data_IF_374235956016
#
_entry.id   IF_374235956016
#
_cell.length_a   1.000
_cell.length_b   1.000
_cell.length_c   1.000
_cell.angle_alpha   90.00
_cell.angle_beta   90.00
_cell.angle_gamma   90.00
#
_symmetry.space_group_name_H-M   'P 1'
#
loop_
_entity.id
_entity.type
_entity.pdbx_description
1 polymer ?
#
# COMPACT_ATOMS: atom_id res chain seq x y z
N UNK A 1 -6.81 26.48 -20.68
CA UNK A 1 -6.64 25.29 -21.87
C UNK A 1 -6.34 24.21 -20.48
N UNK A 2 -7.01 22.90 -20.32
CA UNK A 2 -6.43 22.11 -19.55
C UNK A 2 -4.90 21.60 -20.18
N UNK A 3 -4.15 21.41 -18.71
CA UNK A 3 -2.93 21.08 -18.80
C UNK A 3 -2.12 20.94 -17.44
N UNK A 4 -1.21 20.19 -17.42
CA UNK A 4 -0.40 19.19 -16.28
C UNK A 4 0.82 19.82 -15.98
N UNK A 5 1.22 20.20 -14.91
CA UNK A 5 2.77 20.83 -14.55
C UNK A 5 2.88 20.03 -13.46
N UNK A 6 4.34 19.80 -13.73
CA UNK A 6 5.27 19.24 -12.57
C UNK A 6 5.49 19.91 -11.89
N UNK A 7 4.97 20.35 -10.07
CA UNK A 7 5.17 21.11 -9.30
C UNK A 7 6.16 20.22 -8.00
N UNK A 8 7.40 20.96 -7.30
CA UNK A 8 7.51 20.27 -6.04
C UNK A 8 6.66 20.33 -5.37
N UNK A 9 6.66 19.78 -3.92
CA UNK A 9 5.67 19.12 -3.06
C UNK A 9 5.78 20.41 -2.10
N UNK A 10 6.86 20.98 -2.14
CA UNK A 10 6.76 22.50 -1.20
C UNK A 10 5.90 23.53 -1.85
N UNK A 11 5.28 23.50 -3.32
CA UNK A 11 4.77 24.56 -3.58
C UNK A 11 2.94 24.41 -3.12
N UNK A 12 3.11 25.24 -2.89
CA UNK A 12 1.02 25.24 -2.39
C UNK A 12 0.93 25.09 -1.09
N UNK A 13 2.09 25.06 -0.54
CA UNK A 13 2.17 25.14 1.36
C UNK A 13 0.81 25.54 1.84
N UNK A 14 0.00 25.38 2.64
CA UNK A 14 -1.13 25.24 3.32
C UNK A 14 -0.99 25.99 4.59
N UNK A 15 -1.58 27.21 5.25
CA UNK A 15 -1.43 27.47 6.11
C UNK A 15 -0.87 26.98 7.38
N UNK A 16 -1.33 25.57 7.56
CA UNK A 16 -1.45 24.46 8.72
C UNK A 16 -0.16 23.77 8.50
N UNK A 17 1.06 23.75 7.29
CA UNK A 17 1.73 22.83 7.13
C UNK A 17 2.85 23.25 7.75
N UNK A 18 3.16 21.92 8.73
CA UNK A 18 4.49 21.99 9.78
C UNK A 18 5.02 20.68 9.16
N UNK A 19 6.76 20.78 9.63
CA UNK A 19 7.37 19.93 9.49
C UNK A 19 7.08 18.59 10.32
N UNK A 20 7.73 17.79 9.88
CA UNK A 20 7.78 16.04 10.61
C UNK A 20 8.49 16.51 11.75
N UNK A 21 9.39 17.26 12.12
CA UNK A 21 9.77 17.27 13.47
C UNK A 21 9.15 17.78 14.35
N UNK A 22 8.56 19.03 13.99
CA UNK A 22 7.32 19.55 14.98
C UNK A 22 6.36 19.19 15.14
N UNK A 23 5.71 18.46 13.93
CA UNK A 23 5.10 17.04 14.45
C UNK A 23 5.39 16.44 15.65
N UNK A 24 6.35 15.95 15.24
CA UNK A 24 6.76 14.73 16.44
C UNK A 24 7.00 15.42 17.61
N UNK A 25 7.11 16.96 18.06
CA UNK A 25 7.74 17.11 19.21
C UNK A 25 6.10 17.99 19.74
N UNK A 26 5.61 18.16 19.21
CA UNK A 26 4.14 18.61 19.66
C UNK A 26 3.41 17.41 20.26
N UNK A 27 3.55 16.06 19.30
CA UNK A 27 2.66 14.97 19.80
C UNK A 27 3.33 14.29 20.51
N UNK A 28 4.92 14.53 20.98
CA UNK A 28 5.68 14.11 21.65
C UNK A 28 6.35 12.25 21.70
N UNK A 29 6.31 12.73 20.61
CA UNK A 29 6.49 11.02 19.42
C UNK A 29 8.19 11.07 19.93
N UNK A 30 9.07 10.03 20.34
CA UNK A 30 10.22 9.56 20.31
C UNK A 30 10.68 8.50 19.21
N UNK A 31 11.11 8.88 17.95
CA UNK A 31 11.47 8.16 17.11
C UNK A 31 12.61 6.79 17.32
N UNK A 32 13.03 6.77 18.62
CA UNK A 32 14.13 5.80 19.01
C UNK A 32 12.86 4.87 19.35
N UNK A 33 12.21 4.98 20.48
CA UNK A 33 10.98 3.66 20.51
C UNK A 33 10.20 3.23 19.61
N UNK A 34 10.07 3.79 18.21
CA UNK A 34 9.23 3.40 17.54
C UNK A 34 9.80 2.23 16.72
N UNK A 35 8.79 1.02 16.39
CA UNK A 35 9.11 -0.53 15.33
C UNK A 35 9.67 0.48 14.31
N UNK A 36 10.52 -0.60 13.87
CA UNK A 36 11.76 0.04 12.72
C UNK A 36 10.80 -0.62 11.66
N UNK A 37 9.91 -0.26 10.60
CA UNK A 37 9.88 -0.95 9.18
C UNK A 37 10.35 -0.24 8.31
N UNK A 38 10.91 -0.96 7.00
CA UNK A 38 11.49 -0.90 5.79
C UNK A 38 10.69 -0.67 4.49
N UNK A 39 9.68 -1.60 4.82
CA UNK A 39 8.95 -0.79 3.53
C UNK A 39 7.25 -2.33 3.63
N UNK A 40 6.22 -2.05 2.98
CA UNK A 40 5.39 -2.52 2.44
C UNK A 40 5.96 -4.20 1.75
N UNK A 41 5.04 -5.05 2.34
CA UNK A 41 5.40 -6.38 1.73
C UNK A 41 4.18 -6.89 0.88
N UNK A 42 3.04 -7.12 1.79
CA UNK A 42 1.61 -7.59 1.35
C UNK A 42 0.11 -7.22 1.54
N UNK A 43 -0.43 -8.16 1.41
CA UNK A 43 -2.25 -8.11 2.05
C UNK A 43 -2.43 -9.18 2.52
N UNK A 44 -2.95 -9.49 3.22
CA UNK A 44 -3.82 -10.74 3.74
C UNK A 44 -5.09 -10.49 3.51
N UNK A 45 -5.94 -11.77 3.17
CA UNK A 45 -7.16 -11.92 3.07
C UNK A 45 -7.65 -12.93 3.48
N UNK A 46 -9.05 -13.42 3.74
CA UNK A 46 -9.48 -14.79 3.70
C UNK A 46 -10.85 -14.25 2.98
N UNK A 47 -11.22 -15.72 1.94
CA UNK A 47 -11.96 -15.64 1.23
C UNK A 47 -13.17 -16.96 1.37
N UNK A 48 -13.96 -16.80 0.92
CA UNK A 48 -15.74 -17.91 0.97
C UNK A 48 -14.60 -19.06 -0.36
N UNK A 49 -14.47 -18.66 -1.21
CA UNK A 49 -14.33 -19.35 -2.74
C UNK A 49 -12.75 -18.57 -3.29
N UNK A 50 -12.13 -19.36 -3.11
CA UNK A 50 -10.35 -19.36 -3.01
C UNK A 50 -10.23 -19.48 -4.84
N UNK A 51 -11.42 -20.16 -5.73
CA UNK A 51 -11.16 -20.14 -7.14
C UNK A 51 -11.69 -18.80 -7.68
N UNK A 52 -12.50 -18.30 -7.26
CA UNK A 52 -13.30 -17.06 -7.76
C UNK A 52 -12.22 -15.99 -7.18
N UNK A 53 -11.59 -15.71 -6.55
CA UNK A 53 -10.24 -14.91 -5.85
C UNK A 53 -9.32 -14.56 -6.60
N UNK A 54 -8.57 -16.22 -6.83
CA UNK A 54 -7.67 -16.40 -7.86
C UNK A 54 -8.06 -15.84 -9.08
N UNK A 55 -9.39 -15.90 -9.77
CA UNK A 55 -9.37 -15.76 -11.12
C UNK A 55 -9.28 -14.49 -11.38
N UNK A 56 -10.08 -13.79 -10.11
CA UNK A 56 -9.99 -12.16 -9.96
C UNK A 56 -8.79 -11.56 -9.62
N UNK A 57 -7.77 -12.19 -8.99
CA UNK A 57 -6.63 -11.53 -9.23
C UNK A 57 -5.71 -11.72 -10.01
N UNK A 58 -5.53 -13.02 -11.11
CA UNK A 58 -5.36 -13.23 -12.34
C UNK A 58 -5.81 -12.22 -12.97
N UNK A 59 -6.55 -12.20 -13.19
CA UNK A 59 -7.51 -10.83 -14.54
C UNK A 59 -6.98 -9.29 -13.79
N UNK A 60 -7.06 -9.31 -12.34
CA UNK A 60 -6.33 -7.82 -11.89
C UNK A 60 -4.94 -7.88 -12.60
N UNK A 61 -3.35 -9.25 -12.38
CA UNK A 61 -2.59 -8.75 -13.12
C UNK A 61 -1.75 -9.11 -12.18
N UNK A 62 -1.55 -9.60 -11.05
CA UNK A 62 -1.05 -11.09 -10.72
C UNK A 62 -0.55 -12.35 -11.05
N UNK A 63 0.31 -12.76 -10.60
CA UNK A 63 0.63 -14.32 -10.92
C UNK A 63 0.90 -15.44 -9.59
N UNK A 64 0.13 -16.64 -10.17
CA UNK A 64 0.36 -17.41 -8.45
C UNK A 64 1.52 -17.74 -8.32
N UNK A 65 2.23 -17.58 -7.24
CA UNK A 65 3.55 -17.79 -6.66
C UNK A 65 3.65 -19.60 -6.16
N UNK A 66 2.41 -19.51 -5.51
CA UNK A 66 2.28 -20.49 -4.91
C UNK A 66 0.39 -21.06 -4.18
N UNK A 67 0.20 -22.07 -4.57
CA UNK A 67 -1.27 -22.53 -4.52
C UNK A 67 -1.54 -23.77 -3.61
N UNK A 68 -2.15 -23.75 -2.43
CA UNK A 68 -2.49 -25.02 -1.86
C UNK A 68 -4.10 -25.48 -1.64
N UNK A 69 -4.98 -26.03 -1.30
CA UNK A 69 -6.34 -26.52 -1.60
C UNK A 69 -7.01 -25.18 -0.33
N UNK A 70 -6.39 -24.86 0.28
CA UNK A 70 -7.05 -23.88 1.38
C UNK A 70 -6.38 -22.26 1.26
N UNK A 71 -4.72 -22.67 0.60
CA UNK A 71 -4.09 -21.09 0.19
C UNK A 71 -3.86 -20.66 -0.64
N UNK A 72 -3.75 -19.12 -1.27
CA UNK A 72 -2.44 -18.84 -2.37
C UNK A 72 -1.77 -17.65 -1.90
N UNK A 73 -0.68 -17.96 -3.03
CA UNK A 73 0.26 -16.48 -2.79
C UNK A 73 0.07 -15.91 -3.99
N UNK A 74 0.23 -14.44 -4.35
CA UNK A 74 0.12 -13.51 -5.77
C UNK A 74 1.58 -12.87 -5.70
N UNK A 75 2.17 -13.26 -6.56
CA UNK A 75 3.05 -12.01 -6.91
C UNK A 75 2.66 -10.96 -7.96
N UNK A 76 3.44 -10.22 -7.77
CA UNK A 76 3.71 -9.26 -9.32
C UNK A 76 4.95 -9.52 -10.09
N UNK A 77 5.38 -8.81 -10.91
CA UNK A 77 7.10 -9.01 -11.31
C UNK A 77 8.42 -8.22 -10.65
N UNK A 78 7.98 -7.32 -9.50
CA UNK A 78 8.77 -6.72 -8.58
C UNK A 78 9.40 -8.22 -7.92
N UNK A 79 10.52 -7.92 -6.85
CA UNK A 79 11.11 -8.63 -6.24
C UNK A 79 10.47 -9.36 -5.26
N UNK A 80 9.36 -8.84 -4.54
CA UNK A 80 8.75 -9.30 -3.58
C UNK A 80 8.24 -10.70 -3.86
N UNK A 81 8.12 -11.70 -3.18
CA UNK A 81 8.27 -13.15 -3.26
C UNK A 81 6.54 -13.57 -3.70
N UNK A 82 5.39 -12.43 -2.87
CA UNK A 82 4.10 -12.24 -3.17
C UNK A 82 3.45 -11.20 -2.67
N UNK A 83 2.65 -9.91 -3.38
CA UNK A 83 1.88 -8.79 -2.53
C UNK A 83 0.83 -9.73 -1.74
N UNK A 84 -0.06 -10.14 -2.34
CA UNK A 84 -1.03 -10.62 -1.79
C UNK A 84 -1.36 -12.43 -1.65
N UNK A 85 -1.94 -12.54 -0.07
CA UNK A 85 -2.03 -13.60 0.61
C UNK A 85 -3.88 -14.02 0.42
N UNK A 86 -4.14 -15.12 0.25
CA UNK A 86 -5.54 -15.73 0.25
C UNK A 86 -5.68 -16.50 0.76
N UNK A 87 -6.13 -16.66 1.99
CA UNK A 87 -6.85 -18.31 2.42
C UNK A 87 -8.23 -18.47 2.32
N UNK A 88 -8.95 -19.67 2.76
CA UNK A 88 -10.28 -20.33 2.45
C UNK A 88 -10.56 -19.97 3.80
N UNK A 89 -11.81 -19.13 3.63
CA UNK A 89 -12.81 -18.86 5.22
C UNK A 89 -13.82 -17.66 4.91
N UNK A 90 -14.51 -17.41 6.03
CA UNK A 90 -15.20 -16.19 6.10
C UNK A 90 -14.52 -14.84 5.39
N UNK A 91 -15.19 -14.27 4.60
CA UNK A 91 -14.83 -13.24 4.30
C UNK A 91 -14.11 -11.91 5.24
N UNK A 92 -12.56 -11.98 5.17
CA UNK A 92 -12.32 -11.09 6.14
C UNK A 92 -10.89 -10.35 5.92
N UNK A 93 -10.68 -9.30 6.25
CA UNK A 93 -9.38 -8.37 6.09
C UNK A 93 -7.93 -9.17 7.18
N UNK A 94 -7.19 -9.15 6.96
CA UNK A 94 -6.40 -9.89 7.75
C UNK A 94 -5.35 -8.95 7.63
N UNK A 95 -5.15 -8.09 7.04
CA UNK A 95 -4.37 -6.98 7.30
C UNK A 95 -2.89 -6.84 6.42
N UNK A 96 -2.23 -5.69 6.52
CA UNK A 96 -0.99 -5.28 5.82
C UNK A 96 -0.12 -5.99 6.24
N UNK A 97 0.89 -6.15 6.05
CA UNK A 97 1.99 -6.65 6.24
C UNK A 97 3.49 -5.93 6.07
N UNK A 98 4.00 -4.89 6.93
CA UNK A 98 5.02 -4.75 6.16
C UNK A 98 6.63 -5.52 7.08
N UNK A 99 7.90 -5.04 6.38
CA UNK A 99 8.94 -5.61 6.82
C UNK A 99 9.57 -4.93 7.90
N UNK A 100 10.30 -5.30 8.62
CA UNK A 100 11.37 -4.95 9.31
C UNK A 100 12.65 -4.43 9.42
N UNK A 101 13.27 -3.84 10.12
CA UNK A 101 14.59 -3.61 9.51
C UNK A 101 15.26 -4.95 10.64
N UNK A 102 15.35 -5.69 11.50
CA UNK A 102 15.68 -6.75 11.94
C UNK A 102 15.15 -7.42 12.63
N UNK A 103 15.60 -8.78 13.50
CA UNK A 103 15.02 -9.90 13.75
C UNK A 103 14.61 -8.88 15.50
N UNK A 104 14.95 -8.04 15.70
CA UNK A 104 15.15 -7.72 17.34
C UNK A 104 13.76 -6.44 17.66
N UNK A 105 13.47 -6.00 16.26
CA UNK A 105 12.22 -5.12 16.10
C UNK A 105 11.22 -6.28 16.14
N UNK A 106 10.75 -7.16 15.75
CA UNK A 106 9.48 -8.24 15.78
C UNK A 106 9.66 -8.86 17.35
N UNK A 107 10.88 -8.45 18.23
CA UNK A 107 11.05 -9.00 19.68
C UNK A 107 10.53 -7.66 20.43
N UNK A 108 10.70 -6.69 19.99
CA UNK A 108 10.43 -5.34 20.62
C UNK A 108 8.69 -5.28 20.47
N UNK A 109 8.20 -5.74 18.72
CA UNK A 109 6.55 -5.77 19.14
C UNK A 109 6.02 -6.58 20.01
N UNK A 110 6.15 -7.88 19.64
CA UNK A 110 5.77 -9.41 20.95
C UNK A 110 5.60 -8.49 22.46
N UNK A 111 6.50 -8.02 22.70
CA UNK A 111 6.27 -7.51 23.87
C UNK A 111 5.14 -6.73 24.67
N UNK A 112 4.31 -5.73 23.03
CA UNK A 112 3.12 -5.29 22.93
C UNK A 112 2.00 -5.69 23.52
N UNK A 113 0.81 -5.02 24.19
CA UNK A 113 -0.34 -5.44 24.06
C UNK A 113 -1.16 -5.93 22.84
N UNK A 114 -1.83 -7.21 22.50
CA UNK A 114 -2.53 -7.39 21.57
C UNK A 114 -1.25 -7.96 20.43
N UNK A 115 -0.09 -8.44 20.35
CA UNK A 115 0.78 -8.77 20.08
C UNK A 115 0.37 -10.78 20.18
N UNK A 116 0.70 -11.45 18.92
CA UNK A 116 0.99 -12.67 18.82
C UNK A 116 2.34 -13.41 19.51
N UNK A 117 2.03 -14.21 18.93
CA UNK A 117 3.39 -15.20 18.86
C UNK A 117 4.21 -14.96 17.32
N UNK A 118 5.44 -14.95 17.39
CA UNK A 118 6.38 -14.84 16.27
C UNK A 118 6.26 -16.21 15.78
N UNK A 119 5.79 -16.47 14.60
CA UNK A 119 5.46 -17.92 14.04
C UNK A 119 6.50 -17.87 12.36
N UNK A 120 6.73 -19.02 12.09
CA UNK A 120 8.30 -19.80 10.98
C UNK A 120 6.72 -19.26 10.10
N UNK A 121 7.54 -18.80 8.82
CA UNK A 121 6.82 -19.27 7.40
C UNK A 121 7.78 -20.01 6.44
N UNK A 122 8.14 -20.86 6.92
CA UNK A 122 9.24 -21.70 6.66
C UNK A 122 8.40 -22.45 4.96
N UNK A 123 7.03 -22.58 4.92
CA UNK A 123 6.02 -23.22 3.95
C UNK A 123 5.68 -22.07 3.19
N UNK A 124 5.73 -20.61 3.11
CA UNK A 124 5.44 -19.42 2.27
C UNK A 124 6.16 -19.33 1.64
N UNK A 125 6.53 -18.84 0.13
CA UNK A 125 7.57 -18.04 -0.93
C UNK A 125 8.33 -17.48 0.02
N UNK A 126 9.51 -17.35 -0.02
CA UNK A 126 10.59 -16.68 0.62
C UNK A 126 10.65 -16.65 2.41
N UNK A 127 9.95 -17.42 2.91
CA UNK A 127 10.37 -18.31 4.21
C UNK A 127 10.18 -16.71 4.73
N UNK A 128 11.22 -16.72 6.08
CA UNK A 128 10.70 -15.79 7.25
C UNK A 128 10.18 -16.19 8.07
N UNK A 129 10.26 -15.19 9.33
CA UNK A 129 9.00 -15.04 10.57
C UNK A 129 8.08 -13.99 10.45
N UNK A 130 6.93 -14.30 11.07
CA UNK A 130 5.95 -13.34 11.13
C UNK A 130 5.06 -13.31 12.71
N UNK A 131 5.15 -11.73 13.02
CA UNK A 131 4.43 -11.32 13.88
C UNK A 131 3.09 -10.92 13.66
N UNK A 132 1.70 -10.81 14.19
CA UNK A 132 0.84 -9.76 14.37
C UNK A 132 0.09 -9.56 15.56
N UNK A 133 -0.16 -7.84 15.11
CA UNK A 133 -0.59 -7.20 16.20
C UNK A 133 -1.50 -6.76 16.12
N UNK A 134 -2.77 -6.21 16.80
CA UNK A 134 -3.94 -5.70 16.66
C UNK A 134 -4.27 -4.28 17.39
N UNK A 135 -4.26 -3.48 16.08
CA UNK A 135 -4.56 -2.19 16.37
C UNK A 135 -5.89 -1.65 17.73
N UNK A 136 -6.39 -0.70 18.00
CA UNK A 136 -7.54 -0.18 19.14
C UNK A 136 -8.30 -0.62 18.25
N UNK A 137 -8.96 -0.81 17.40
CA UNK A 137 -10.38 -1.21 16.59
C UNK A 137 -10.26 -2.91 16.34
N UNK A 138 -8.58 -3.47 16.40
CA UNK A 138 -9.32 -5.03 16.28
C UNK A 138 -8.61 -5.21 14.98
N UNK A 139 -7.87 -4.12 13.75
CA UNK A 139 -7.51 -4.06 13.08
C UNK A 139 -6.12 -5.41 12.72
N UNK A 140 -5.55 -6.36 12.39
CA UNK A 140 -4.42 -6.75 12.17
C UNK A 140 -3.79 -6.18 11.37
N UNK A 141 -2.33 -5.79 11.84
CA UNK A 141 -1.16 -5.61 11.08
C UNK A 141 -0.20 -6.91 11.62
N UNK A 142 0.47 -7.11 10.40
CA UNK A 142 1.80 -8.47 10.65
C UNK A 142 2.94 -7.42 10.27
N UNK A 143 3.98 -8.11 11.29
CA UNK A 143 5.52 -7.78 10.76
C UNK A 143 6.36 -9.01 10.06
N UNK A 144 6.72 -8.79 9.48
CA UNK A 144 7.91 -10.32 8.56
C UNK A 144 9.38 -9.61 8.77
N UNK A 145 9.88 -10.55 8.58
CA UNK A 145 11.45 -10.27 8.62
C UNK A 145 12.37 -12.07 8.44
N UNK A 146 13.38 -11.56 7.55
CA UNK A 146 13.91 -12.65 6.78
C UNK A 146 13.49 -13.33 5.74
N UNK A 147 12.38 -12.80 5.06
CA UNK A 147 11.99 -13.33 3.57
C UNK A 147 12.44 -13.35 2.32
N UNK A 148 13.21 -14.05 2.06
CA UNK A 148 14.15 -14.38 0.81
C UNK A 148 13.45 -13.48 -0.44
N UNK A 149 13.79 -12.59 -1.10
CA UNK A 149 13.29 -11.52 -2.41
C UNK A 149 13.49 -12.71 -3.57
N UNK A 150 11.81 -12.83 -4.30
CA UNK A 150 12.13 -13.11 -5.49
C UNK A 150 13.13 -13.06 -6.50
N UNK A 151 13.69 -13.33 -8.23
CA UNK A 151 14.22 -12.96 -9.00
C UNK A 151 12.93 -11.87 -9.58
N UNK A 152 13.25 -11.31 -9.90
CA UNK A 152 12.55 -9.79 -10.49
C UNK A 152 12.31 -10.73 -11.86
N UNK A 153 10.68 -10.33 -12.56
CA UNK A 153 10.90 -10.47 -13.97
C UNK A 153 11.41 -9.53 -14.39
N UNK A 154 11.09 -9.59 -16.07
CA UNK A 154 11.60 -8.59 -17.32
C UNK A 154 10.74 -7.23 -17.03
N UNK A 155 11.19 -6.13 -16.64
CA UNK A 155 10.65 -4.91 -16.63
C UNK A 155 9.98 -4.27 -17.99
N UNK A 156 8.88 -4.00 -18.24
CA UNK A 156 8.36 -3.41 -19.95
C UNK A 156 9.63 -1.80 -19.78
N UNK A 157 8.96 -1.90 -21.26
CA UNK A 157 9.89 -0.59 -21.78
C UNK A 157 9.24 0.28 -21.77
N UNK A 158 9.78 1.73 -21.21
CA UNK A 158 9.30 3.01 -20.89
C UNK A 158 9.33 3.37 -22.14
N UNK A 159 7.69 3.28 -22.84
CA UNK A 159 7.31 4.23 -23.84
C UNK A 159 7.76 5.76 -24.29
N UNK A 160 8.19 6.23 -25.53
CA UNK A 160 8.71 7.12 -26.33
C UNK A 160 7.23 8.32 -26.49
N UNK A 161 7.34 9.38 -25.79
CA UNK A 161 6.31 10.54 -26.28
C UNK A 161 6.81 11.15 -27.19
N UNK A 162 6.09 12.15 -27.86
CA UNK A 162 6.39 13.19 -29.10
C UNK A 162 5.39 14.10 -28.33
N UNK A 163 6.26 15.33 -28.14
CA UNK A 163 5.71 16.59 -27.84
C UNK A 163 5.40 17.82 -28.91
N UNK A 164 5.01 18.38 -28.68
CA UNK A 164 4.48 19.87 -29.87
C UNK A 164 6.25 20.36 -30.23
N UNK A 165 6.97 20.30 -29.89
CA UNK A 165 7.96 21.13 -29.93
C UNK A 165 9.11 20.03 -29.79
N UNK A 166 8.87 18.74 -29.45
CA UNK A 166 10.09 17.70 -28.87
C UNK A 166 9.27 16.27 -29.73
N UNK A 167 9.97 15.93 -30.69
CA UNK A 167 9.56 14.64 -31.59
C UNK A 167 10.64 13.08 -31.43
N UNK A 168 11.20 12.98 -30.44
CA UNK A 168 12.07 11.74 -30.71
C UNK A 168 11.64 10.54 -30.79
N UNK A 169 10.64 9.98 -30.86
CA UNK A 169 10.52 8.52 -31.67
C UNK A 169 9.92 8.85 -32.79
N UNK A 170 11.05 8.22 -33.77
CA UNK A 170 11.32 8.41 -34.76
C UNK A 170 11.19 6.84 -35.64
N UNK A 171 10.54 6.52 -36.28
CA UNK A 171 9.83 5.67 -37.14
C UNK A 171 9.60 4.14 -36.46
N UNK A 172 8.89 4.61 -34.93
CA UNK A 172 8.70 3.85 -34.67
C UNK A 172 7.35 3.62 -33.97
N UNK A 173 5.95 2.84 -33.87
CA UNK A 173 5.16 2.79 -33.18
C UNK A 173 5.30 2.04 -31.82
N UNK A 174 3.99 3.24 -31.00
CA UNK A 174 3.81 2.99 -29.58
C UNK A 174 2.27 1.52 -29.90
N UNK A 175 2.71 0.41 -29.82
CA UNK A 175 1.68 -0.69 -29.45
C UNK A 175 1.79 -1.73 -28.11
N UNK A 176 0.38 -1.62 -27.72
CA UNK A 176 -0.16 -1.76 -26.59
C UNK A 176 -0.52 -3.45 -26.65
N UNK A 177 -0.23 -4.49 -26.40
CA UNK A 177 -0.91 -5.72 -25.84
C UNK A 177 -1.82 -5.46 -24.82
N UNK A 178 -3.18 -6.18 -24.93
CA UNK A 178 -4.16 -6.19 -24.44
C UNK A 178 -4.30 -7.05 -23.24
N UNK A 179 -4.98 -6.68 -22.16
CA UNK A 179 -4.44 -7.94 -21.08
C UNK A 179 -5.02 -7.10 -20.05
N UNK A 180 -4.39 -8.22 -18.55
CA UNK A 180 -4.42 -7.45 -17.21
C UNK A 180 -3.57 -6.24 -16.80
N UNK A 181 -3.29 -5.42 -16.53
CA UNK A 181 -2.13 -4.33 -16.09
C UNK A 181 -1.27 -5.28 -14.80
N UNK A 182 -0.10 -5.85 -15.56
CA UNK A 182 0.92 -6.23 -15.06
C UNK A 182 1.09 -5.40 -13.65
N UNK A 183 0.99 -6.54 -11.92
CA UNK A 183 1.44 -5.38 -11.22
C UNK A 183 2.85 -5.88 -10.94
N UNK A 184 3.75 -4.63 -10.21
CA UNK A 184 4.97 -4.38 -10.20
C UNK A 184 4.89 -5.02 -8.80
N UNK A 185 4.59 -4.44 -7.64
CA UNK A 185 4.27 -4.06 -6.11
C UNK A 185 3.48 -3.74 -5.47
N UNK A 186 2.65 -4.06 -4.17
CA UNK A 186 2.09 -3.42 -3.68
C UNK A 186 2.57 -2.27 -3.19
N UNK A 187 2.13 -0.46 -3.57
CA UNK A 187 2.35 0.51 -3.01
C UNK A 187 1.39 0.70 -1.63
N UNK A 188 0.07 0.30 -1.15
CA UNK A 188 -0.44 0.67 0.03
C UNK A 188 -1.87 -0.10 0.25
N UNK A 189 -2.30 -0.01 1.31
CA UNK A 189 -3.29 0.01 1.69
C UNK A 189 -4.05 1.35 2.41
N UNK A 190 -5.57 0.86 2.85
CA UNK A 190 -5.97 1.75 3.94
C UNK A 190 -6.95 1.07 4.48
N UNK A 191 -7.62 1.84 5.69
CA UNK A 191 -8.95 0.93 6.17
C UNK A 191 -9.47 2.53 6.83
N UNK A 192 -11.37 2.25 7.13
CA UNK A 192 -11.96 3.25 7.94
C UNK A 192 -11.48 2.72 8.92
N UNK A 193 -11.92 3.72 10.02
CA UNK A 193 -11.72 3.66 11.02
C UNK A 193 -13.37 4.48 12.00
N UNK A 194 -13.55 4.35 12.96
CA UNK A 194 -14.51 5.22 13.99
C UNK A 194 -13.49 5.61 14.85
N UNK A 195 -12.44 5.50 15.53
CA UNK A 195 -11.86 6.36 16.63
C UNK A 195 -10.09 6.34 15.51
N UNK A 196 -10.39 7.62 14.44
CA UNK A 196 -9.23 7.86 13.79
C UNK A 196 -8.38 8.58 14.86
N UNK A 197 -8.20 9.70 15.70
CA UNK A 197 -7.12 10.06 15.91
C UNK A 197 -7.15 9.62 17.08
N UNK A 198 -7.31 8.47 17.81
CA UNK A 198 -6.90 7.14 18.54
C UNK A 198 -5.80 6.05 17.69
N UNK A 199 -6.39 5.84 16.32
CA UNK A 199 -5.86 5.03 15.17
C UNK A 199 -4.26 5.89 15.31
N UNK A 200 -4.42 6.95 14.39
CA UNK A 200 -3.20 8.01 14.08
C UNK A 200 -2.18 7.90 15.47
N UNK A 201 -2.67 8.38 16.65
CA UNK A 201 -1.64 8.29 17.52
C UNK A 201 -0.96 7.04 18.01
N UNK A 202 -2.18 5.36 17.75
CA UNK A 202 -1.41 4.32 18.09
C UNK A 202 -0.74 3.82 16.82
N UNK A 203 -0.52 4.44 15.76
CA UNK A 203 -0.20 3.99 14.61
C UNK A 203 1.81 4.33 14.48
N UNK A 204 1.43 6.20 14.92
CA UNK A 204 2.94 7.14 14.76
C UNK A 204 3.48 6.59 16.13
N UNK A 205 3.01 5.91 17.32
CA UNK A 205 3.66 5.78 18.71
C UNK A 205 3.99 4.58 18.24
N UNK A 206 3.60 3.45 17.77
CA UNK A 206 4.03 2.16 17.83
C UNK A 206 5.01 2.20 16.34
N UNK A 207 4.97 2.86 15.19
CA UNK A 207 5.93 2.34 14.09
C UNK A 207 6.39 3.43 13.74
N UNK A 208 7.21 3.45 13.09
CA UNK A 208 7.76 5.03 12.49
C UNK A 208 7.61 5.48 10.82
N UNK A 209 5.96 5.36 10.85
CA UNK A 209 4.70 5.62 10.35
C UNK A 209 5.41 7.21 10.46
N UNK A 210 4.96 8.18 9.33
CA UNK A 210 4.95 9.43 9.30
C UNK A 210 3.98 10.41 8.46
N UNK A 211 2.95 11.18 9.14
CA UNK A 211 2.37 11.69 8.06
C UNK A 211 2.88 12.96 7.28
N UNK A 212 1.57 12.05 5.41
CA UNK A 212 2.77 12.98 4.91
C UNK A 212 1.17 13.62 4.39
N UNK A 213 0.23 13.74 4.35
CA UNK A 213 -1.08 14.47 3.69
C UNK A 213 -1.93 14.20 4.98
N UNK A 214 -3.21 15.35 5.42
CA UNK A 214 -4.00 15.17 6.01
C UNK A 214 -5.16 15.73 5.26
N UNK A 215 -6.20 14.48 5.16
CA UNK A 215 -7.38 15.19 5.20
C UNK A 215 -8.41 16.23 6.05
N UNK A 216 -8.89 17.18 6.00
CA UNK A 216 -9.29 17.76 6.93
C UNK A 216 -10.41 18.41 6.74
N UNK A 217 -12.13 18.55 7.27
CA UNK A 217 -13.28 18.93 7.23
C UNK A 217 -13.03 21.02 7.80
N UNK A 218 -13.62 21.51 7.55
CA UNK A 218 -13.95 22.64 8.55
C UNK A 218 -15.23 23.14 8.57
N UNK A 219 -15.70 23.04 9.97
CA UNK A 219 -16.95 23.22 10.00
C UNK A 219 -16.73 23.90 10.92
N UNK A 220 -18.39 24.58 12.00
CA UNK A 220 -18.53 25.54 12.60
C UNK A 220 -17.54 25.20 13.96
N UNK A 221 -16.78 24.31 14.58
CA UNK A 221 -16.03 23.98 15.49
C UNK A 221 -14.63 24.19 15.05
N UNK A 222 -14.25 24.72 13.84
CA UNK A 222 -12.85 24.55 13.47
C UNK A 222 -12.34 23.23 12.47
N UNK A 223 -11.14 23.58 12.33
CA UNK A 223 -10.47 22.32 11.69
C UNK A 223 -10.08 21.27 12.58
N UNK A 224 -10.95 19.84 11.66
CA UNK A 224 -10.53 18.43 12.50
C UNK A 224 -10.52 17.58 10.82
N UNK A 225 -8.93 17.34 11.46
CA UNK A 225 -8.40 16.03 10.44
C UNK A 225 -9.31 15.05 10.86
N UNK A 226 -10.02 13.95 9.25
CA UNK A 226 -10.70 13.08 8.87
C UNK A 226 -9.96 11.99 8.36
N UNK A 227 -8.55 12.14 7.87
CA UNK A 227 -7.94 11.01 7.11
C UNK A 227 -6.52 11.66 7.06
N UNK A 228 -5.67 10.57 7.12
CA UNK A 228 -4.07 10.59 6.88
C UNK A 228 -3.29 9.60 6.04
N UNK A 229 -2.58 10.23 5.33
CA UNK A 229 -1.75 9.23 4.43
C UNK A 229 -0.14 9.24 5.06
N UNK A 230 0.24 7.96 5.32
CA UNK A 230 1.44 8.04 5.67
C UNK A 230 2.29 7.15 4.90
N UNK A 231 3.45 7.51 5.29
CA UNK A 231 4.72 7.00 4.54
C UNK A 231 5.91 6.10 6.00
N UNK A 232 6.42 4.79 5.31
CA UNK A 232 7.15 4.85 6.41
C UNK A 232 8.60 5.89 6.35
N UNK A 233 8.73 6.39 7.83
CA UNK A 233 10.45 7.09 7.34
C UNK A 233 11.36 6.52 7.98
N UNK A 234 12.62 6.56 7.19
CA UNK A 234 13.60 5.75 6.61
C UNK A 234 14.53 7.00 6.70
N UNK A 235 14.44 8.44 7.38
CA UNK A 235 15.48 9.42 7.47
C UNK A 235 15.64 10.40 5.73
N UNK A 236 16.80 9.88 5.43
CA UNK A 236 17.41 10.77 4.57
C UNK A 236 17.31 9.73 3.03
N UNK A 237 16.28 8.60 3.18
CA UNK A 237 15.71 7.38 2.31
C UNK A 237 14.72 7.89 1.66
N UNK A 238 14.99 7.98 0.44
CA UNK A 238 13.62 8.03 -0.51
C UNK A 238 12.62 7.24 -0.51
N UNK A 239 11.93 7.59 0.39
CA UNK A 239 10.24 6.55 0.85
C UNK A 239 8.98 6.48 -0.57
N UNK A 240 8.21 5.57 -1.11
CA UNK A 240 6.94 6.71 -1.31
C UNK A 240 5.98 6.61 -0.77
N UNK A 241 5.30 7.69 -1.12
CA UNK A 241 4.27 9.23 -0.59
C UNK A 241 3.22 8.44 0.35
N UNK A 242 3.44 7.10 0.20
CA UNK A 242 2.35 6.50 1.55
C UNK A 242 2.51 5.28 1.36
N UNK A 243 2.34 4.64 2.45
CA UNK A 243 2.14 2.75 1.75
C UNK A 243 1.22 2.28 3.29
N UNK A 244 0.34 3.58 3.83
CA UNK A 244 -1.22 3.42 4.95
C UNK A 244 -1.54 4.36 4.71
N UNK A 245 -3.10 4.29 4.30
CA UNK A 245 -3.88 5.48 4.41
C UNK A 245 -5.23 5.21 5.61
N UNK A 246 -5.21 5.82 6.56
CA UNK A 246 -6.49 5.93 7.61
C UNK A 246 -7.16 7.33 7.42
N UNK A 247 -8.54 6.79 7.42
CA UNK A 247 -10.16 7.92 7.37
C UNK A 247 -11.36 6.98 8.09
N UNK A 248 -11.43 8.70 9.08
CA UNK A 248 -12.72 8.61 10.05
C UNK A 248 -14.21 8.31 8.75
N UNK A 249 -14.63 6.95 9.77
CA UNK A 249 -15.96 6.35 9.03
C UNK A 249 -17.08 6.66 10.07
N UNK A 250 -18.09 6.04 9.84
CA UNK A 250 -19.68 5.62 10.98
C UNK A 250 -19.03 4.47 11.27
N UNK A 251 -18.52 3.29 9.78
CA UNK A 251 -18.17 1.79 10.60
C UNK A 251 -16.59 1.62 10.72
N UNK A 252 -16.30 0.41 10.92
CA UNK A 252 -14.85 0.09 10.49
C UNK A 252 -14.47 -1.08 9.33
N UNK A 253 -13.83 -0.75 8.58
CA UNK A 253 -13.84 -1.81 7.23
C UNK A 253 -12.55 -1.56 6.64
N UNK A 254 -11.76 -2.26 5.93
CA UNK A 254 -10.64 -2.00 4.68
C UNK A 254 -11.11 -1.00 3.77
N UNK A 255 -10.47 0.17 3.38
CA UNK A 255 -11.32 0.70 2.39
C UNK A 255 -10.50 0.37 1.21
N UNK A 256 -9.38 -0.31 1.06
CA UNK A 256 -8.37 -0.63 -0.26
C UNK A 256 -7.09 -1.05 -0.06
N UNK A 257 -6.86 -1.99 -1.18
CA UNK A 257 -5.44 -2.28 -1.33
C UNK A 257 -5.00 -1.73 -2.70
N UNK A 258 -3.96 -1.05 -3.11
CA UNK A 258 -3.29 -0.50 -4.25
C UNK A 258 -1.90 -0.92 -4.63
N UNK A 259 -2.14 -1.32 -5.89
CA UNK A 259 -0.78 -1.88 -6.46
C UNK A 259 -0.13 -1.41 -7.76
N UNK A 260 1.23 -0.82 -7.64
CA UNK A 260 1.82 -0.38 -8.79
C UNK A 260 1.77 -1.26 -10.07
N UNK A 261 1.38 -0.43 -11.11
CA UNK A 261 1.67 -0.84 -12.71
C UNK A 261 2.63 -0.03 -13.57
N UNK A 262 3.01 -0.17 -14.16
CA UNK A 262 4.10 0.14 -15.07
C UNK A 262 4.00 1.82 -15.35
N UNK A 263 2.63 2.52 -15.80
CA UNK A 263 2.52 3.73 -16.36
C UNK A 263 0.90 3.43 -16.70
N UNK A 264 0.18 4.53 -17.20
CA UNK A 264 -0.78 5.64 -17.34
C UNK A 264 -1.64 4.31 -18.54
N UNK A 265 -0.84 4.39 -19.31
CA UNK A 265 -1.47 3.70 -21.05
C UNK A 265 -1.89 2.29 -20.55
N UNK A 266 -0.96 1.63 -19.42
CA UNK A 266 -1.51 0.01 -19.40
C UNK A 266 -2.16 -0.01 -17.72
N UNK A 267 -2.50 0.99 -17.50
CA UNK A 267 -3.44 1.31 -16.15
C UNK A 267 -4.90 1.42 -16.85
N UNK A 268 -5.23 2.10 -17.64
CA UNK A 268 -6.13 2.65 -18.76
C UNK A 268 -6.64 1.15 -19.25
N UNK A 269 -5.52 0.20 -20.25
CA UNK A 269 -5.49 -1.01 -20.43
C UNK A 269 -6.32 -2.04 -19.83
N UNK A 270 -5.83 -2.04 -18.75
CA UNK A 270 -6.32 -2.94 -17.69
C UNK A 270 -7.46 -2.28 -16.57
N UNK A 271 -7.36 -1.18 -16.81
CA UNK A 271 -9.38 -0.90 -16.26
C UNK A 271 -10.28 -1.69 -17.66
N UNK A 272 -10.04 -1.63 -18.48
CA UNK A 272 -11.01 -1.17 -20.06
C UNK A 272 -10.68 -3.16 -20.01
N UNK A 273 -9.79 -4.04 -19.56
CA UNK A 273 -9.50 -5.48 -19.56
C UNK A 273 -10.68 -5.67 -18.69
N UNK A 274 -10.97 -5.11 -17.30
CA UNK A 274 -11.47 -5.93 -16.14
C UNK A 274 -13.12 -5.15 -16.04
N UNK A 275 -13.48 -3.95 -17.07
CA UNK A 275 -14.69 -4.18 -17.90
C UNK A 275 -15.43 -4.82 -18.55
N UNK A 276 -14.27 -5.24 -19.36
CA UNK A 276 -14.82 -6.38 -20.55
C UNK A 276 -15.05 -7.75 -19.91
N UNK A 277 -14.66 -7.94 -18.67
CA UNK A 277 -15.08 -9.24 -18.14
C UNK A 277 -15.60 -8.98 -17.30
N UNK A 278 -16.25 -8.03 -17.10
CA UNK A 278 -18.00 -8.05 -15.93
C UNK A 278 -17.42 -7.19 -15.01
N UNK A 279 -16.29 -7.19 -14.39
CA UNK A 279 -16.04 -6.73 -13.17
C UNK A 279 -16.02 -5.15 -12.65
N UNK A 280 -16.78 -4.92 -11.74
CA UNK A 280 -17.55 -3.66 -11.58
C UNK A 280 -16.23 -2.48 -10.92
N UNK A 281 -16.53 -0.85 -11.56
CA UNK A 281 -15.51 -0.09 -11.05
C UNK A 281 -16.20 0.36 -10.06
N UNK A 282 -15.41 0.96 -8.76
CA UNK A 282 -15.84 1.28 -7.92
C UNK A 282 -15.22 2.75 -8.04
N UNK A 283 -14.20 3.25 -8.38
CA UNK A 283 -14.07 4.76 -9.01
C UNK A 283 -13.30 4.60 -10.75
N UNK A 284 -13.51 5.55 -11.52
CA UNK A 284 -12.74 5.84 -12.48
C UNK A 284 -11.05 5.88 -12.48
N UNK A 285 -10.44 5.84 -13.83
CA UNK A 285 -9.40 6.12 -13.60
C UNK A 285 -9.01 8.39 -13.94
N UNK A 286 -7.57 8.44 -13.13
CA UNK A 286 -7.48 9.45 -12.83
C UNK A 286 -6.34 9.94 -11.95
N UNK A 287 -5.37 11.52 -12.08
CA UNK A 287 -4.57 11.30 -11.16
C UNK A 287 -5.19 12.06 -9.51
N UNK A 288 -5.07 11.24 -8.79
CA UNK A 288 -5.33 12.02 -7.31
C UNK A 288 -4.72 13.47 -7.09
N UNK A 289 -5.39 14.41 -6.48
CA UNK A 289 -5.08 15.93 -6.07
C UNK A 289 -4.32 15.59 -4.39
N UNK A 290 -4.67 14.39 -3.94
CA UNK A 290 -3.79 13.96 -2.36
C UNK A 290 -3.46 12.70 -2.59
N UNK A 291 -1.99 12.93 -2.04
CA UNK A 291 -1.61 11.21 -1.80
C UNK A 291 -0.85 11.02 -3.13
N UNK A 292 -1.27 11.63 -4.31
CA UNK A 292 -0.14 12.00 -5.50
C UNK A 292 0.20 10.64 -6.47
N UNK A 293 -0.61 9.37 -6.00
CA UNK A 293 -0.15 8.23 -6.93
C UNK A 293 -0.50 7.82 -8.36
N UNK A 294 0.39 7.98 -9.32
CA UNK A 294 0.54 7.80 -10.16
C UNK A 294 1.91 7.19 -11.18
#
# INVERSE_FOLDING_TARGET
MAHGVTVPDTKGLSPYDESLAQWRQRNGIDPTKLINLTRISHVRYQHPDLDRITTFLIDFGMVVAKRTPTEAWFRGYGTDPYVYYACKGERKFLGGVFEVDDYGEMEKASRMKGAGGIVSLDYSPGGGYMLTLHDLEGFPISLIYGQERATKGEFPEKIQYNYEDEKPRIRRFNRFEVGPAAVHKLGHYGFCSQKFERQLDWYTRTFNFAPSDFLYVTDGEGKRDIGVFMHIDRGDEAVDHHSLFITQNETRHVHHASFEVHDFDTQHIGHQWLRKRGYESVWGIGRHILGSQM
#
